data_IF_056240280415
#
_entry.id   IF_056240280415
#
_cell.length_a   1.000
_cell.length_b   1.000
_cell.length_c   1.000
_cell.angle_alpha   90.00
_cell.angle_beta   90.00
_cell.angle_gamma   90.00
#
_symmetry.space_group_name_H-M   'P 1'
#
loop_
_entity.id
_entity.type
_entity.pdbx_description
1 polymer ?
#
# COMPACT_ATOMS: atom_id res chain seq x y z
N UNK A 1 24.77 -1.94 -13.83
CA UNK A 1 23.88 -2.77 -13.18
C UNK A 1 24.75 -2.43 -11.64
N UNK A 2 25.66 -3.60 -11.33
CA UNK A 2 26.56 -3.96 -10.17
C UNK A 2 27.40 -2.81 -10.46
N UNK A 3 27.84 -2.17 -11.20
CA UNK A 3 28.54 -0.93 -10.68
C UNK A 3 28.11 0.22 -9.81
N UNK A 4 26.57 0.51 -10.45
CA UNK A 4 25.63 1.33 -9.28
C UNK A 4 25.66 1.14 -7.74
N UNK A 5 25.76 -0.28 -7.74
CA UNK A 5 25.53 -0.62 -6.30
C UNK A 5 26.78 -0.48 -5.88
N UNK A 6 27.91 -0.79 -6.24
CA UNK A 6 29.51 -0.47 -5.99
C UNK A 6 28.87 1.31 -5.35
N UNK A 7 28.92 1.76 -6.25
CA UNK A 7 28.92 3.34 -6.08
C UNK A 7 27.71 4.13 -4.67
N UNK A 8 27.08 3.25 -4.73
CA UNK A 8 25.74 3.43 -3.35
C UNK A 8 27.25 3.46 -2.21
N UNK A 9 27.53 2.35 -2.27
CA UNK A 9 28.73 2.15 -0.65
C UNK A 9 30.16 2.72 -1.13
N UNK A 10 30.10 3.22 -2.01
CA UNK A 10 31.74 4.83 -2.11
C UNK A 10 31.17 5.90 -1.76
N UNK A 11 30.08 6.46 -2.19
CA UNK A 11 29.91 7.60 -1.64
C UNK A 11 29.08 7.75 -0.39
N UNK A 12 29.60 8.43 0.21
CA UNK A 12 29.32 9.05 1.69
C UNK A 12 28.24 9.43 1.86
N UNK A 13 27.63 10.44 0.98
CA UNK A 13 26.06 10.80 1.11
C UNK A 13 25.24 9.82 0.84
N UNK A 14 25.63 8.70 -0.10
CA UNK A 14 24.50 8.16 -0.36
C UNK A 14 24.19 6.92 0.67
N UNK A 15 25.50 6.59 1.01
CA UNK A 15 25.92 5.61 1.87
C UNK A 15 24.56 5.89 3.22
N UNK A 16 25.22 7.20 3.76
CA UNK A 16 24.37 7.69 4.59
C UNK A 16 22.81 7.59 4.52
N UNK A 17 22.24 8.17 3.53
CA UNK A 17 21.14 8.06 3.40
C UNK A 17 20.47 6.61 3.41
N UNK A 18 21.00 5.52 2.59
CA UNK A 18 20.70 4.06 2.48
C UNK A 18 20.59 3.55 3.95
N UNK A 19 21.90 3.87 4.81
CA UNK A 19 21.72 3.30 5.95
C UNK A 19 20.62 4.27 7.19
N UNK A 20 20.54 4.98 6.83
CA UNK A 20 19.14 5.74 7.10
C UNK A 20 17.52 5.35 7.12
N UNK A 21 17.53 5.13 5.38
CA UNK A 21 16.64 4.64 5.16
C UNK A 21 16.43 2.89 5.76
N UNK A 22 17.40 2.44 5.93
CA UNK A 22 17.16 0.81 6.68
C UNK A 22 17.02 0.67 7.96
N UNK A 23 17.82 1.90 8.65
CA UNK A 23 17.41 2.37 10.20
C UNK A 23 16.02 2.03 10.29
N UNK A 24 15.13 3.39 9.55
CA UNK A 24 13.95 3.60 9.54
C UNK A 24 12.76 2.18 9.73
N UNK A 25 13.21 1.58 7.99
CA UNK A 25 12.62 0.56 7.85
C UNK A 25 12.65 -0.23 9.00
N UNK A 26 13.99 -0.74 9.84
CA UNK A 26 14.37 -1.12 10.73
C UNK A 26 13.37 -1.01 11.98
N UNK A 27 12.96 0.03 12.19
CA UNK A 27 12.18 0.64 13.33
C UNK A 27 10.51 0.05 13.27
N UNK A 28 10.28 0.47 11.89
CA UNK A 28 8.98 -0.20 11.57
C UNK A 28 9.02 -1.57 11.92
N UNK A 29 9.80 -1.96 11.23
CA UNK A 29 9.89 -3.67 12.01
C UNK A 29 9.46 -4.14 12.96
N UNK A 30 10.01 -3.21 14.09
CA UNK A 30 10.46 -3.54 15.44
C UNK A 30 8.77 -3.25 16.09
N UNK A 31 8.55 -1.98 15.66
CA UNK A 31 7.20 -1.89 16.28
C UNK A 31 6.04 -2.73 15.12
N UNK A 32 6.33 -3.42 14.27
CA UNK A 32 5.64 -4.27 13.79
C UNK A 32 5.20 -5.73 14.70
N UNK A 33 5.63 -5.74 15.76
CA UNK A 33 6.35 -6.92 16.88
C UNK A 33 5.52 -6.32 18.55
N UNK A 34 5.56 -5.40 18.25
CA UNK A 34 4.32 -4.62 19.33
C UNK A 34 2.73 -4.69 19.15
N UNK A 35 2.10 -6.02 20.19
CA UNK A 35 0.60 -5.89 20.12
C UNK A 35 0.04 -4.69 20.35
N UNK A 36 -1.20 -4.35 19.95
CA UNK A 36 -2.34 -3.42 20.58
C UNK A 36 -2.59 -4.12 21.84
N UNK A 37 -2.65 -2.93 22.76
CA UNK A 37 -3.32 -3.58 24.29
C UNK A 37 -4.73 -3.95 24.14
N UNK A 38 -4.57 -4.98 25.28
CA UNK A 38 -6.41 -5.46 25.33
C UNK A 38 -6.66 -6.73 23.74
N UNK A 39 -6.15 -6.84 23.44
CA UNK A 39 -6.22 -8.55 22.26
C UNK A 39 -5.58 -9.59 22.36
N UNK A 40 -6.66 -10.28 22.18
CA UNK A 40 -5.60 -12.02 22.81
C UNK A 40 -4.95 -12.39 21.06
N UNK A 41 -3.68 -12.38 20.53
CA UNK A 41 -3.38 -12.76 19.68
C UNK A 41 -3.62 -14.56 19.41
N UNK A 42 -4.27 -15.18 19.74
CA UNK A 42 -4.17 -16.48 20.00
C UNK A 42 -5.81 -16.53 18.96
N UNK A 43 -6.80 -15.64 19.74
CA UNK A 43 -7.92 -15.88 18.89
C UNK A 43 -8.02 -15.34 17.94
N UNK A 44 -6.88 -14.34 17.57
CA UNK A 44 -7.20 -13.57 16.24
C UNK A 44 -6.61 -14.31 15.22
N UNK A 45 -5.19 -15.55 15.59
CA UNK A 45 -5.20 -15.46 14.07
C UNK A 45 -6.00 -16.78 13.79
N UNK A 46 -6.72 -17.42 14.54
CA UNK A 46 -7.78 -17.99 14.32
C UNK A 46 -9.13 -17.81 13.03
N UNK A 47 -9.74 -16.54 13.75
CA UNK A 47 -10.03 -15.35 13.03
C UNK A 47 -9.63 -15.50 11.65
N UNK A 48 -8.44 -14.71 11.72
CA UNK A 48 -7.92 -14.04 10.55
C UNK A 48 -7.36 -15.75 9.60
N UNK A 49 -7.22 -16.60 10.29
CA UNK A 49 -7.23 -18.19 8.88
C UNK A 49 -8.69 -18.18 8.34
N UNK A 50 -9.66 -18.18 9.02
CA UNK A 50 -10.96 -17.97 8.25
C UNK A 50 -11.50 -16.53 7.46
N UNK A 51 -11.12 -15.64 7.57
CA UNK A 51 -10.86 -14.45 7.03
C UNK A 51 -10.00 -13.91 5.86
N UNK A 52 -8.49 -14.80 5.96
CA UNK A 52 -7.39 -14.78 5.02
C UNK A 52 -7.98 -14.42 3.23
N UNK A 53 -9.31 -14.30 2.89
CA UNK A 53 -9.69 -15.27 1.81
C UNK A 53 -10.20 -13.44 1.81
N UNK A 54 -9.74 -12.46 0.74
CA UNK A 54 -10.60 -11.22 0.88
C UNK A 54 -9.50 -10.04 0.25
N UNK A 55 -10.29 -8.90 0.46
CA UNK A 55 -10.02 -7.59 1.00
C UNK A 55 -9.02 -7.32 1.87
N UNK A 56 -9.42 -8.06 2.50
CA UNK A 56 -8.50 -7.97 4.14
C UNK A 56 -7.24 -8.71 3.65
N UNK A 57 -7.17 -9.70 3.22
CA UNK A 57 -5.87 -10.40 2.69
C UNK A 57 -4.68 -9.52 2.18
N UNK A 58 -5.24 -8.55 1.32
CA UNK A 58 -4.35 -7.65 0.78
C UNK A 58 -4.46 -6.46 1.43
N UNK A 59 -5.06 -6.22 2.36
CA UNK A 59 -5.05 -4.96 3.34
C UNK A 59 -3.61 -5.47 4.29
N UNK A 60 -3.66 -6.73 4.67
CA UNK A 60 -2.92 -7.42 5.63
C UNK A 60 -0.86 -7.47 4.79
N UNK A 61 -1.34 -7.47 3.37
CA UNK A 61 0.18 -7.47 2.38
C UNK A 61 0.66 -6.41 2.54
N UNK A 62 -0.39 -5.02 2.60
CA UNK A 62 0.47 -3.74 1.93
C UNK A 62 0.85 -3.35 3.54
N UNK A 63 0.35 -3.90 4.90
CA UNK A 63 0.41 -4.00 5.96
C UNK A 63 1.64 -4.55 6.60
N UNK A 64 1.99 -5.20 5.82
CA UNK A 64 3.34 -6.33 6.04
C UNK A 64 2.93 -7.28 7.05
N UNK A 65 1.79 -7.87 7.49
CA UNK A 65 1.18 -8.67 8.44
C UNK A 65 0.93 -7.99 9.55
N UNK A 66 0.93 -6.58 9.64
CA UNK A 66 0.38 -6.06 11.00
C UNK A 66 -0.90 -5.80 11.41
N UNK A 67 -1.86 -6.14 10.61
CA UNK A 67 -3.14 -6.60 10.99
C UNK A 67 -3.67 -7.67 10.51
N UNK A 68 -3.24 -8.71 10.41
CA UNK A 68 -3.18 -10.18 11.15
C UNK A 68 -2.50 -10.33 12.75
N UNK A 69 -1.33 -9.40 13.03
CA UNK A 69 -1.21 -9.30 14.21
C UNK A 69 -1.78 -8.37 15.48
N UNK A 70 -2.74 -7.56 14.41
CA UNK A 70 -3.28 -6.42 15.21
C UNK A 70 -2.06 -6.00 16.25
N UNK A 71 -1.33 -5.32 15.37
CA UNK A 71 0.07 -4.67 16.20
C UNK A 71 -0.24 -3.11 16.14
N UNK A 72 0.58 -2.41 16.76
CA UNK A 72 0.29 -0.89 16.98
C UNK A 72 0.45 -0.01 15.43
N UNK A 73 0.72 -0.63 14.45
CA UNK A 73 0.49 -0.31 13.03
C UNK A 73 0.00 -1.37 12.22
N UNK A 74 -1.32 -2.10 12.84
CA UNK A 74 -2.17 -2.58 11.93
C UNK A 74 -3.01 -1.75 10.98
N UNK A 75 -3.01 -0.61 11.14
CA UNK A 75 -3.75 0.29 9.74
C UNK A 75 -2.21 0.83 8.78
N UNK A 76 -1.28 0.26 9.40
CA UNK A 76 0.11 0.56 8.44
C UNK A 76 -0.15 2.58 7.73
N UNK A 77 0.05 2.24 7.10
CA UNK A 77 -0.01 3.00 5.91
C UNK A 77 -1.12 3.64 5.17
N UNK A 78 -2.42 2.70 5.37
CA UNK A 78 -3.70 2.89 4.56
C UNK A 78 -4.32 4.08 4.97
N UNK A 79 -4.71 4.55 5.83
CA UNK A 79 -5.35 5.65 6.13
C UNK A 79 -4.61 6.62 5.52
N UNK A 80 -3.19 7.17 5.40
CA UNK A 80 -2.85 8.18 4.22
C UNK A 80 -2.76 7.78 2.75
N UNK A 81 -2.79 6.85 2.50
CA UNK A 81 -3.42 6.30 1.05
C UNK A 81 -4.32 6.52 0.48
N UNK A 82 -5.57 6.54 1.10
CA UNK A 82 -7.06 6.57 1.20
C UNK A 82 -7.35 8.14 1.11
N UNK A 83 -6.24 9.20 2.48
CA UNK A 83 -6.59 10.35 2.51
C UNK A 83 -5.94 11.02 1.22
N UNK A 84 -4.78 10.75 0.52
CA UNK A 84 -4.38 11.32 -0.84
C UNK A 84 -5.04 11.08 -2.28
N UNK A 85 -5.86 9.30 -2.01
CA UNK A 85 -6.37 9.32 -3.19
C UNK A 85 -8.24 10.34 -2.84
N UNK A 86 -8.38 10.70 -2.23
CA UNK A 86 -9.47 11.27 -1.73
C UNK A 86 -9.05 12.68 -1.78
N UNK A 87 -8.09 13.45 -1.67
CA UNK A 87 -7.77 14.52 -2.00
C UNK A 87 -7.64 14.76 -3.97
N UNK A 88 -6.65 13.90 -4.42
CA UNK A 88 -6.65 13.93 -5.59
C UNK A 88 -7.46 13.84 -6.14
N UNK A 89 -8.58 12.62 -6.10
CA UNK A 89 -10.02 12.72 -6.87
C UNK A 89 -10.61 14.28 -6.46
N UNK A 90 -10.63 14.67 -5.15
CA UNK A 90 -11.48 15.94 -5.01
C UNK A 90 -10.61 17.44 -5.68
N UNK A 91 -9.70 16.76 -6.27
CA UNK A 91 -8.82 18.28 -6.71
C UNK A 91 -9.39 18.10 -8.47
N UNK A 92 -9.81 17.55 -8.98
CA UNK A 92 -10.64 17.46 -10.38
C UNK A 92 -11.97 18.10 -10.11
N UNK A 93 -12.47 17.13 -8.99
CA UNK A 93 -14.23 17.56 -9.06
C UNK A 93 -14.17 19.39 -8.32
N UNK A 94 -13.06 19.65 -7.58
CA UNK A 94 -13.10 20.94 -6.90
C UNK A 94 -12.33 22.05 -7.57
N UNK A 95 -12.77 23.19 -7.91
CA UNK A 95 -11.63 24.62 -8.49
C UNK A 95 -10.87 24.87 -7.62
N UNK A 96 -10.69 25.11 -6.84
CA UNK A 96 -9.62 25.56 -5.50
C UNK A 96 -8.45 24.59 -5.13
N UNK A 97 -8.62 23.33 -4.95
CA UNK A 97 -7.89 22.09 -5.34
C UNK A 97 -7.11 22.19 -6.59
N UNK A 98 -7.63 22.46 -7.43
CA UNK A 98 -7.78 21.50 -8.94
C UNK A 98 -6.45 23.92 -9.20
N UNK A 99 -6.74 24.73 -8.58
CA UNK A 99 -5.98 25.86 -8.69
C UNK A 99 -4.31 25.85 -7.69
N UNK A 100 -4.80 25.38 -6.71
CA UNK A 100 -3.50 25.18 -5.78
C UNK A 100 -2.82 23.58 -6.27
N UNK A 101 -3.45 22.44 -6.70
CA UNK A 101 -2.37 21.95 -7.36
C UNK A 101 -1.24 23.03 -8.47
N UNK A 102 -2.08 23.73 -9.26
CA UNK A 102 -1.14 24.06 -10.19
C UNK A 102 -0.12 25.81 -9.95
N UNK A 103 -0.49 26.07 -8.54
CA UNK A 103 0.45 26.84 -8.16
C UNK A 103 1.64 26.25 -7.54
N UNK A 104 2.31 25.40 -7.68
CA UNK A 104 3.40 24.65 -8.09
C UNK A 104 3.81 23.65 -6.91
N UNK A 105 5.26 24.39 -6.14
CA UNK A 105 5.39 23.70 -5.24
C UNK A 105 5.03 24.22 -3.42
N UNK A 106 4.55 25.37 -3.75
CA UNK A 106 3.63 25.95 -2.08
C UNK A 106 2.58 25.23 -1.82
N UNK A 107 1.57 24.86 -3.49
CA UNK A 107 0.45 24.58 -3.64
C UNK A 107 0.60 23.01 -3.03
N UNK A 108 1.60 22.18 -3.77
CA UNK A 108 1.49 20.46 -3.55
C UNK A 108 1.90 20.53 -2.20
N UNK A 109 2.36 21.69 -1.18
CA UNK A 109 2.88 21.64 0.02
C UNK A 109 1.77 21.77 1.00
N UNK A 110 0.67 22.14 0.76
CA UNK A 110 -0.80 22.46 1.23
C UNK A 110 -1.61 21.59 1.06
N UNK A 111 -1.49 20.85 -0.10
CA UNK A 111 -1.86 19.47 -0.72
C UNK A 111 -1.90 18.31 0.50
N UNK A 112 -0.25 18.27 0.50
CA UNK A 112 0.23 17.06 1.48
C UNK A 112 -0.42 17.45 2.85
N UNK A 113 -0.32 18.68 3.24
CA UNK A 113 -1.29 19.31 4.94
C UNK A 113 -1.86 19.04 4.87
N UNK A 114 -3.34 19.05 3.65
CA UNK A 114 -4.70 18.42 3.82
C UNK A 114 -4.82 17.29 3.70
N UNK A 115 -3.27 16.15 3.46
CA UNK A 115 -3.63 14.47 3.30
C UNK A 115 -3.08 14.28 4.82
N UNK A 116 -2.52 14.64 5.17
CA UNK A 116 -1.92 14.52 6.82
C UNK A 116 -2.97 14.60 7.50
N UNK A 117 -3.64 15.75 7.44
CA UNK A 117 -4.88 16.15 8.66
C UNK A 117 -6.40 14.95 8.24
N UNK A 118 -6.25 14.59 6.58
CA UNK A 118 -7.17 14.25 6.45
C UNK A 118 -6.82 11.98 6.93
N UNK A 119 -5.73 12.00 6.89
CA UNK A 119 -4.70 10.61 7.09
C UNK A 119 -5.22 10.52 8.67
N UNK A 120 -5.29 11.73 9.76
CA UNK A 120 -5.48 11.17 11.72
C UNK A 120 -7.26 11.15 11.55
N UNK A 121 -7.64 12.11 10.18
CA UNK A 121 -9.23 11.97 10.62
C UNK A 121 -9.94 10.45 10.17
N UNK A 122 -9.43 10.14 9.08
CA UNK A 122 -9.42 8.39 8.59
C UNK A 122 -9.26 7.41 9.42
N UNK A 123 -7.66 7.32 10.53
CA UNK A 123 -7.14 6.33 11.41
C UNK A 123 -8.30 6.66 12.37
N UNK A 124 -8.73 7.88 13.18
CA UNK A 124 -9.58 7.64 13.92
C UNK A 124 -10.99 7.11 13.72
N UNK A 125 -11.54 7.46 12.46
CA UNK A 125 -12.46 6.60 12.20
C UNK A 125 -12.28 5.33 11.79
N UNK A 126 -11.55 4.44 11.39
CA UNK A 126 -11.21 3.00 10.56
C UNK A 126 -10.48 2.81 12.25
N UNK A 127 -10.25 3.44 12.71
CA UNK A 127 -9.82 2.66 14.45
C UNK A 127 -10.75 2.28 15.37
N UNK A 128 -11.91 3.24 15.12
CA UNK A 128 -13.01 2.96 16.12
C UNK A 128 -14.20 1.71 15.30
N UNK A 129 -14.00 1.59 13.65
CA UNK A 129 -14.49 0.35 13.10
C UNK A 129 -14.10 -0.63 13.44
N UNK A 130 -12.27 -0.38 13.60
CA UNK A 130 -11.88 -2.21 14.29
C UNK A 130 -12.32 -2.33 15.47
N UNK A 131 -12.22 -1.10 16.01
CA UNK A 131 -12.45 -1.69 18.01
C UNK A 131 -13.54 -2.10 17.93
N UNK A 132 -14.84 -1.84 17.25
CA UNK A 132 -16.27 -2.20 17.79
C UNK A 132 -16.08 -3.44 17.07
N UNK A 133 -15.53 -3.72 15.43
CA UNK A 133 -15.55 -5.35 15.21
C UNK A 133 -15.01 -5.92 15.88
N UNK A 134 -13.66 -5.87 16.55
CA UNK A 134 -13.13 -7.14 17.40
C UNK A 134 -14.26 -7.14 19.04
N UNK A 135 -14.28 -5.76 18.87
CA UNK A 135 -15.46 -6.59 20.17
C UNK A 135 -16.63 -6.79 19.98
N UNK A 136 -17.13 -6.76 18.57
CA UNK A 136 -18.81 -7.75 18.51
C UNK A 136 -17.87 -9.20 17.82
N UNK A 137 -16.64 -9.17 17.58
CA UNK A 137 -16.89 -10.59 17.30
C UNK A 137 -16.14 -11.35 18.42
N UNK A 138 -15.79 -11.02 19.63
CA UNK A 138 -15.51 -11.85 20.75
C UNK A 138 -16.12 -13.10 21.20
N UNK A 139 -17.12 -12.94 20.36
CA UNK A 139 -17.64 -14.37 20.61
C UNK A 139 -18.17 -15.62 19.67
N UNK A 140 -17.54 -15.71 18.73
CA UNK A 140 -17.01 -16.41 17.62
C UNK A 140 -16.06 -16.80 17.32
N UNK A 141 -14.64 -16.61 18.32
CA UNK A 141 -13.65 -17.23 18.18
C UNK A 141 -13.68 -18.58 19.28
N UNK A 142 -14.05 -19.47 19.19
CA UNK A 142 -13.40 -20.65 19.63
C UNK A 142 -13.58 -20.74 21.58
N UNK A 143 -14.65 -19.94 22.11
CA UNK A 143 -14.66 -19.43 23.28
C UNK A 143 -13.46 -18.76 24.34
N UNK A 144 -12.62 -18.41 22.77
CA UNK A 144 -11.49 -16.88 23.86
C UNK A 144 -12.13 -15.92 23.85
N UNK A 145 -12.13 -14.71 24.93
CA UNK A 145 -12.71 -13.33 24.47
C UNK A 145 -11.54 -12.80 23.73
N UNK A 146 -11.38 -12.05 22.70
CA UNK A 146 -10.61 -11.96 21.52
C UNK A 146 -10.22 -10.22 22.10
N UNK A 147 -11.40 -9.71 23.11
CA UNK A 147 -11.15 -8.89 24.25
C UNK A 147 -10.85 -9.05 25.86
N UNK A 148 -10.03 -8.79 26.21
CA UNK A 148 -10.14 -9.17 27.64
C UNK A 148 -11.10 -8.30 28.65
N UNK A 149 -11.04 -6.70 28.21
CA UNK A 149 -12.21 -6.37 29.34
C UNK A 149 -12.94 -5.36 27.78
N UNK A 150 -14.54 -5.74 27.49
CA UNK A 150 -15.11 -5.27 26.29
C UNK A 150 -15.82 -4.23 27.19
N UNK A 151 -15.23 -2.60 26.75
CA UNK A 151 -15.92 -1.09 27.02
C UNK A 151 -15.57 0.26 26.58
N UNK A 152 -15.64 1.24 26.71
CA UNK A 152 -15.01 2.42 26.25
C UNK A 152 -13.65 2.60 26.84
N UNK A 153 -13.47 1.47 27.47
CA UNK A 153 -12.00 1.71 27.67
C UNK A 153 -10.67 1.35 26.86
N UNK A 154 -11.48 -0.20 26.37
CA UNK A 154 -11.01 -0.23 25.10
C UNK A 154 -10.92 0.35 23.73
N UNK A 155 -12.03 0.42 23.60
CA UNK A 155 -12.44 1.23 22.38
C UNK A 155 -11.34 2.31 22.15
N UNK A 156 -11.29 3.73 23.39
CA UNK A 156 -10.35 4.52 23.42
C UNK A 156 -8.73 4.56 23.52
N UNK A 157 -8.26 3.12 24.02
CA UNK A 157 -7.32 2.80 23.95
C UNK A 157 -6.59 2.42 22.53
N UNK A 158 -7.69 1.47 22.19
CA UNK A 158 -7.33 1.15 20.35
C UNK A 158 -7.33 2.13 19.88
N UNK A 159 -8.42 3.34 19.18
CA UNK A 159 -8.60 4.11 18.55
C UNK A 159 -7.10 4.85 18.68
N UNK A 160 -6.65 5.37 19.99
CA UNK A 160 -5.38 6.03 20.38
C UNK A 160 -3.97 5.18 19.62
N UNK A 161 -3.74 4.29 20.27
CA UNK A 161 -2.93 3.35 19.94
C UNK A 161 -2.66 2.95 18.31
N UNK A 162 -4.04 3.04 17.82
CA UNK A 162 -3.91 2.87 15.92
C UNK A 162 -3.68 3.60 15.44
N UNK A 163 -4.11 5.45 15.69
CA UNK A 163 -3.74 6.84 15.07
C UNK A 163 -2.50 7.15 16.01
N UNK A 164 -1.84 6.56 16.68
CA UNK A 164 -0.89 7.29 17.19
C UNK A 164 0.25 6.49 16.15
N UNK A 165 -0.28 4.74 15.91
CA UNK A 165 0.70 4.07 15.03
C UNK A 165 1.08 4.47 13.85
N UNK A 166 -0.42 4.97 13.16
CA UNK A 166 -0.23 5.47 11.75
C UNK A 166 -0.10 6.73 11.59
N UNK A 167 0.16 7.70 12.92
CA UNK A 167 0.84 8.85 12.65
C UNK A 167 2.16 8.79 12.54
N UNK A 168 2.73 8.04 13.18
CA UNK A 168 4.41 7.34 13.53
C UNK A 168 4.23 7.41 11.97
N UNK A 169 3.96 6.09 11.64
CA UNK A 169 3.81 5.52 10.37
C UNK A 169 4.35 6.39 9.12
N UNK A 170 3.38 7.33 8.90
CA UNK A 170 3.51 8.39 8.39
C UNK A 170 4.54 9.21 8.38
N UNK A 171 4.67 9.55 9.35
CA UNK A 171 6.07 10.50 9.79
C UNK A 171 7.46 9.62 9.31
N UNK A 172 7.29 8.78 9.64
CA UNK A 172 8.80 7.61 9.33
C UNK A 172 8.98 7.65 7.54
N UNK A 173 7.67 7.50 7.21
CA UNK A 173 7.31 8.10 5.78
C UNK A 173 8.42 9.29 4.92
N UNK A 174 7.79 10.09 5.88
CA UNK A 174 7.77 11.59 5.52
C UNK A 174 9.67 11.51 5.23
N UNK A 175 9.84 10.91 6.90
CA UNK A 175 11.79 11.04 7.18
C UNK A 175 12.11 10.26 6.25
N UNK A 176 11.95 9.52 5.48
CA UNK A 176 12.69 8.23 4.47
C UNK A 176 12.30 9.08 3.50
N UNK A 177 11.45 9.94 3.48
CA UNK A 177 11.18 10.71 1.67
C UNK A 177 12.61 12.19 1.61
N UNK A 178 12.47 13.18 2.83
CA UNK A 178 13.50 14.10 3.34
C UNK A 178 14.45 13.47 2.97
N UNK A 179 15.14 12.58 4.06
CA UNK A 179 16.45 12.37 4.29
C UNK A 179 16.99 10.60 4.32
N UNK A 180 16.43 10.23 2.91
CA UNK A 180 16.64 8.90 2.89
C UNK A 180 16.89 9.04 1.23
N UNK A 181 16.19 7.41 0.87
CA UNK A 181 16.21 7.75 -0.83
C UNK A 181 14.77 7.14 -1.34
N UNK A 182 14.50 7.71 -2.39
CA UNK A 182 13.20 7.59 -3.16
C UNK A 182 12.10 7.98 -2.55
N UNK A 183 10.80 7.22 -2.53
CA UNK A 183 10.09 8.10 -1.61
C UNK A 183 9.52 6.67 -0.30
N UNK A 184 9.61 7.17 0.32
CA UNK A 184 9.13 6.31 1.82
C UNK A 184 8.36 5.86 1.96
N UNK A 185 7.03 6.27 1.52
CA UNK A 185 5.85 5.62 1.40
C UNK A 185 5.86 4.38 0.83
N UNK A 186 6.13 4.38 -0.42
CA UNK A 186 6.15 3.38 -1.55
C UNK A 186 7.00 2.94 -0.65
N UNK A 187 8.27 2.63 -0.06
CA UNK A 187 9.30 2.03 0.63
C UNK A 187 8.80 1.14 1.95
N UNK A 188 7.74 1.72 2.41
CA UNK A 188 7.31 0.76 3.72
C UNK A 188 6.42 0.20 2.87
N UNK A 189 5.11 0.20 1.50
CA UNK A 189 4.91 -0.40 1.76
C UNK A 189 5.24 -2.04 0.50
N UNK A 190 6.99 -1.36 0.08
CA UNK A 190 7.78 -2.70 -0.59
C UNK A 190 8.23 -3.74 0.97
N UNK A 191 8.51 -2.98 1.70
CA UNK A 191 9.18 -3.75 2.96
C UNK A 191 8.17 -4.45 3.43
N UNK A 192 6.82 -3.80 3.34
CA UNK A 192 5.36 -5.14 3.88
C UNK A 192 5.29 -5.74 3.20
N UNK A 193 5.34 -5.53 2.01
CA UNK A 193 4.98 -6.93 0.89
C UNK A 193 6.11 -8.13 1.09
N UNK A 194 7.37 -7.42 0.84
CA UNK A 194 8.75 -8.24 0.85
C UNK A 194 9.01 -9.07 1.85
N UNK A 195 8.43 -8.45 3.25
CA UNK A 195 8.73 -9.15 4.23
C UNK A 195 8.03 -10.66 4.62
N UNK A 196 6.62 -10.76 3.58
CA UNK A 196 5.77 -11.84 3.36
C UNK A 196 6.49 -13.04 2.57
N UNK A 197 7.45 -12.25 1.91
CA UNK A 197 8.02 -13.09 0.81
C UNK A 197 8.44 -14.59 1.33
N UNK A 198 9.60 -14.69 2.66
CA UNK A 198 10.10 -15.40 3.31
C UNK A 198 9.44 -16.52 3.78
N UNK A 199 8.44 -16.32 3.92
CA UNK A 199 7.26 -17.44 4.76
C UNK A 199 6.82 -18.02 3.89
N UNK A 200 6.46 -17.27 2.34
CA UNK A 200 5.90 -18.26 1.52
C UNK A 200 6.63 -18.79 0.48
N UNK A 201 7.99 -18.54 0.93
CA UNK A 201 8.83 -19.61 0.07
C UNK A 201 9.15 -21.09 0.61
N UNK A 202 8.82 -20.71 2.56
CA UNK A 202 9.20 -21.61 3.26
C UNK A 202 7.75 -22.33 3.52
N UNK A 203 6.96 -21.81 3.56
CA UNK A 203 5.43 -22.58 3.33
C UNK A 203 5.56 -23.80 2.04
N UNK A 204 5.47 -23.06 0.83
CA UNK A 204 5.50 -23.44 -0.34
C UNK A 204 6.79 -25.01 -0.66
N UNK A 205 7.84 -24.57 0.04
CA UNK A 205 8.85 -25.85 0.13
C UNK A 205 8.45 -27.10 1.34
N UNK A 206 7.41 -26.43 2.17
CA UNK A 206 6.96 -27.67 3.03
C UNK A 206 6.07 -28.18 2.50
N UNK A 207 5.38 -27.59 1.52
CA UNK A 207 4.01 -28.56 1.20
C UNK A 207 4.63 -28.97 -0.36
N UNK A 208 5.71 -28.71 -0.82
CA UNK A 208 6.37 -29.84 -1.30
C UNK A 208 7.09 -31.14 -0.51
N UNK A 209 7.99 -30.75 -0.02
CA UNK A 209 7.90 -31.88 1.18
C UNK A 209 7.04 -32.69 1.43
N UNK A 210 6.06 -32.22 1.64
CA UNK A 210 4.63 -33.01 2.16
C UNK A 210 3.85 -33.95 1.05
N UNK A 211 4.50 -33.74 -0.19
CA UNK A 211 3.45 -34.29 -1.27
C UNK A 211 2.68 -33.76 -2.14
N UNK A 212 2.15 -32.06 -1.33
CA UNK A 212 0.66 -31.52 -1.08
C UNK A 212 0.92 -30.70 -2.63
N UNK A 213 1.97 -30.78 -2.62
CA UNK A 213 2.37 -30.08 -4.58
C UNK A 213 3.24 -30.83 -5.28
N UNK A 214 3.24 -31.14 -6.53
CA UNK A 214 4.14 -32.09 -7.19
C UNK A 214 4.90 -30.65 -7.60
N UNK A 215 6.26 -31.28 -7.75
CA UNK A 215 7.82 -31.02 -8.69
C UNK A 215 7.33 -30.06 -9.72
N UNK A 216 6.50 -30.84 -10.56
CA UNK A 216 6.34 -29.79 -11.65
C UNK A 216 5.34 -28.48 -11.50
N UNK A 217 4.94 -28.65 -10.95
CA UNK A 217 3.82 -27.50 -10.51
C UNK A 217 4.48 -26.66 -9.67
N UNK A 218 5.67 -26.48 -9.19
CA UNK A 218 6.84 -25.48 -8.80
C UNK A 218 7.34 -24.87 -9.43
N UNK A 219 8.19 -25.52 -10.48
CA UNK A 219 8.85 -25.35 -11.57
C UNK A 219 8.04 -24.49 -12.65
N UNK A 220 6.65 -24.90 -12.97
CA UNK A 220 6.01 -24.14 -13.68
C UNK A 220 5.61 -22.83 -13.02
N UNK A 221 5.19 -22.69 -11.67
CA UNK A 221 4.71 -21.89 -10.81
C UNK A 221 5.94 -20.59 -10.95
N UNK A 222 7.50 -21.24 -10.63
CA UNK A 222 8.42 -20.08 -10.75
C UNK A 222 8.66 -19.89 -12.10
N UNK A 223 8.38 -20.39 -13.26
CA UNK A 223 8.62 -19.88 -14.33
C UNK A 223 7.29 -19.05 -15.39
N UNK A 224 6.31 -19.22 -14.97
CA UNK A 224 5.34 -18.16 -15.03
C UNK A 224 5.55 -16.92 -13.77
N UNK A 225 6.21 -16.92 -12.80
CA UNK A 225 6.24 -15.94 -11.96
C UNK A 225 7.83 -15.17 -12.63
N UNK A 226 8.88 -16.00 -12.76
CA UNK A 226 9.25 -15.04 -13.83
C UNK A 226 9.06 -14.38 -15.01
N UNK A 227 8.32 -15.21 -15.90
CA UNK A 227 7.98 -14.71 -16.81
C UNK A 227 6.75 -13.18 -16.45
N UNK A 228 5.85 -13.38 -15.77
CA UNK A 228 5.44 -11.84 -15.34
C UNK A 228 6.26 -10.85 -14.78
N UNK A 229 7.51 -11.62 -14.15
CA UNK A 229 8.33 -10.32 -13.97
C UNK A 229 9.41 -9.77 -14.85
N UNK A 230 9.26 -10.31 -16.08
CA UNK A 230 9.87 -10.15 -17.46
C UNK A 230 9.01 -8.93 -18.05
N UNK A 231 7.77 -9.69 -18.14
CA UNK A 231 6.40 -8.88 -18.81
C UNK A 231 6.67 -7.34 -18.23
N UNK A 232 6.38 -7.34 -16.78
CA UNK A 232 6.08 -5.95 -16.10
C UNK A 232 7.73 -5.26 -17.04
N UNK A 233 8.72 -5.50 -16.55
CA UNK A 233 10.22 -4.85 -16.77
C UNK A 233 10.04 -4.62 -18.02
N UNK A 234 9.49 -5.35 -19.21
CA UNK A 234 9.61 -4.94 -20.34
C UNK A 234 8.79 -3.47 -20.86
N UNK A 235 7.20 -3.95 -20.26
CA UNK A 235 6.20 -2.09 -20.54
C UNK A 235 6.73 -1.69 -19.83
N UNK A 236 7.58 -1.66 -18.58
CA UNK A 236 7.57 -0.51 -17.60
C UNK A 236 9.03 0.61 -17.90
N UNK A 237 9.56 -0.92 -18.78
CA UNK A 237 10.80 0.18 -19.26
C UNK A 237 10.57 0.91 -20.98
N UNK A 238 9.85 0.48 -21.60
CA UNK A 238 8.40 0.76 -22.74
C UNK A 238 8.61 2.49 -23.00
N UNK A 239 9.24 3.09 -23.46
CA UNK A 239 8.92 4.11 -24.05
C UNK A 239 9.20 4.48 -25.21
N UNK A 240 8.12 5.80 -25.66
CA UNK A 240 7.82 6.09 -26.90
C UNK A 240 8.27 7.29 -27.01
N UNK A 241 9.58 7.37 -28.17
CA UNK A 241 10.49 8.64 -28.29
C UNK A 241 9.44 9.37 -29.64
N UNK A 242 8.78 10.54 -28.78
CA UNK A 242 8.47 11.51 -29.42
C UNK A 242 9.70 12.99 -30.09
N UNK A 243 10.09 12.65 -31.59
CA UNK A 243 10.76 13.64 -31.51
C UNK A 243 10.93 15.24 -32.14
N UNK A 244 11.03 15.90 -30.93
CA UNK A 244 10.71 17.44 -31.00
C UNK A 244 12.19 18.26 -31.75
N UNK A 245 11.96 19.34 -32.09
CA UNK A 245 13.02 20.19 -33.19
C UNK A 245 12.53 21.53 -32.18
N UNK A 246 13.80 21.91 -31.52
CA UNK A 246 13.61 23.14 -30.78
C UNK A 246 14.11 24.10 -32.00
N UNK A 247 13.95 25.27 -31.86
CA UNK A 247 13.23 26.41 -32.95
C UNK A 247 14.70 27.10 -33.17
N UNK A 248 15.59 26.77 -34.53
CA UNK A 248 16.68 27.15 -34.66
C UNK A 248 17.37 28.39 -34.49
N UNK A 249 18.11 28.88 -34.10
CA UNK A 249 18.18 30.58 -33.64
C UNK A 249 19.68 30.65 -34.97
N UNK A 250 18.83 31.46 -36.12
CA UNK A 250 19.54 31.64 -36.97
C UNK A 250 20.19 33.41 -36.68
N UNK A 251 21.47 33.36 -36.63
CA UNK A 251 22.73 34.75 -36.25
C UNK A 251 23.66 34.65 -37.37
N UNK A 252 23.10 35.87 -37.93
CA UNK A 252 24.15 36.11 -39.46
C UNK A 252 23.66 34.62 -40.35
N UNK A 253 24.83 34.49 -41.69
CA UNK A 253 24.41 33.72 -42.84
C UNK A 253 24.78 32.39 -42.02
N UNK A 254 25.07 31.75 -40.99
CA UNK A 254 25.15 30.51 -40.08
C UNK A 254 23.97 30.13 -39.12
N UNK A 255 23.70 28.71 -39.51
CA UNK A 255 22.40 28.04 -38.63
C UNK A 255 22.86 28.21 -37.59
N UNK A 256 23.11 28.18 -36.66
CA UNK A 256 23.30 27.60 -35.30
C UNK A 256 22.69 27.02 -33.87
N UNK A 257 23.10 25.79 -33.83
CA UNK A 257 21.33 25.04 -33.01
C UNK A 257 20.51 24.21 -33.42
N UNK A 258 19.74 23.04 -33.40
CA UNK A 258 19.42 22.50 -34.19
C UNK A 258 19.58 20.91 -33.88
N UNK A 259 19.85 20.70 -32.86
CA UNK A 259 19.87 19.37 -32.32
C UNK A 259 18.83 18.42 -32.31
N UNK A 260 18.03 17.57 -32.92
CA UNK A 260 16.88 16.79 -32.74
C UNK A 260 16.95 16.49 -31.27
N UNK A 261 16.27 16.89 -30.54
CA UNK A 261 16.04 16.05 -29.35
C UNK A 261 14.28 15.10 -29.16
N UNK A 262 14.37 13.83 -28.16
CA UNK A 262 13.61 13.36 -28.15
C UNK A 262 12.83 13.48 -26.89
N UNK A 263 11.42 13.81 -26.52
CA UNK A 263 10.83 13.47 -25.52
C UNK A 263 10.38 12.25 -25.06
N UNK A 264 11.08 11.42 -24.40
CA UNK A 264 10.68 9.87 -23.87
C UNK A 264 9.13 9.98 -23.17
N UNK A 265 8.02 9.52 -23.90
CA UNK A 265 6.44 8.90 -23.00
C UNK A 265 6.63 7.37 -22.86
N UNK A 266 6.75 7.38 -21.34
CA UNK A 266 6.11 6.21 -21.03
C UNK A 266 5.30 5.30 -21.52
N UNK A 267 5.04 4.21 -21.42
CA UNK A 267 3.93 3.30 -22.03
C UNK A 267 3.06 3.37 -21.06
N UNK A 268 3.53 3.09 -19.12
CA UNK A 268 2.97 3.36 -18.93
C UNK A 268 3.26 4.89 -17.40
N UNK A 269 2.62 6.04 -17.50
CA UNK A 269 2.84 7.03 -16.96
C UNK A 269 2.32 6.91 -15.46
N UNK A 270 1.24 5.68 -15.21
CA UNK A 270 0.64 5.91 -13.79
C UNK A 270 1.55 5.60 -12.47
N UNK A 271 2.19 4.31 -12.78
CA UNK A 271 3.20 3.17 -12.65
C UNK A 271 1.82 2.41 -11.57
N UNK A 272 2.29 2.63 -10.16
CA UNK A 272 1.79 1.43 -9.03
C UNK A 272 0.46 2.40 -8.27
N UNK A 273 -0.02 3.61 -9.03
CA UNK A 273 -0.63 4.54 -8.15
C UNK A 273 -2.37 3.87 -8.53
N UNK A 274 -2.66 3.94 -9.80
CA UNK A 274 -4.11 2.78 -10.39
C UNK A 274 -4.08 1.78 -9.74
N UNK A 275 -3.10 1.11 -9.56
CA UNK A 275 -3.69 -0.47 -8.91
C UNK A 275 -4.08 -0.43 -7.69
N UNK A 276 -3.42 0.44 -6.78
CA UNK A 276 -3.50 1.22 -5.35
C UNK A 276 -4.92 1.32 -5.21
N UNK A 277 -5.14 2.21 -6.26
CA UNK A 277 -6.41 3.41 -6.33
C UNK A 277 -7.41 2.59 -6.63
N UNK A 278 -7.87 1.66 -7.98
CA UNK A 278 -8.90 0.63 -7.86
C UNK A 278 -9.03 -0.47 -6.34
N UNK A 279 -8.07 -1.37 -5.81
CA UNK A 279 -8.02 -1.55 -4.43
C UNK A 279 -8.92 -1.01 -3.94
N UNK A 280 -8.23 0.20 -3.42
CA UNK A 280 -9.29 1.01 -2.14
C UNK A 280 -10.37 1.46 -2.48
N UNK A 281 -10.57 2.24 -4.07
CA UNK A 281 -12.29 1.47 -4.11
C UNK A 281 -12.97 0.73 -3.91
N UNK A 282 -12.36 -0.28 -4.16
CA UNK A 282 -12.97 -1.74 -4.18
C UNK A 282 -13.75 -2.03 -2.83
N UNK A 283 -11.95 -1.48 -1.91
CA UNK A 283 -11.94 -2.44 -0.66
C UNK A 283 -13.05 -1.06 0.35
N UNK A 284 -12.96 0.11 -0.02
CA UNK A 284 -13.90 0.91 1.02
C UNK A 284 -15.57 0.63 1.42
N UNK A 285 -16.65 0.34 0.01
CA UNK A 285 -17.64 -0.43 0.39
C UNK A 285 -17.29 -1.95 1.18
N UNK A 286 -16.42 -2.94 0.96
CA UNK A 286 -16.36 -4.28 1.55
C UNK A 286 -15.93 -3.88 3.26
N UNK A 287 -15.61 -2.93 3.13
CA UNK A 287 -15.34 -2.67 4.99
C UNK A 287 -16.33 -2.37 5.40
N UNK A 288 -17.83 -2.03 5.10
CA UNK A 288 -18.56 -1.53 5.70
C UNK A 288 -20.00 -2.96 5.65
N UNK A 289 -19.41 -4.07 4.79
CA UNK A 289 -20.22 -5.35 3.95
C UNK A 289 -20.73 -5.58 5.73
N UNK A 290 -19.53 -5.66 7.08
CA UNK A 290 -19.79 -6.53 8.02
C UNK A 290 -20.78 -5.83 9.02
N UNK A 291 -21.03 -4.11 8.20
CA UNK A 291 -22.16 -3.58 9.59
C UNK A 291 -23.16 -3.99 9.08
N UNK A 292 -23.84 -4.18 7.96
CA UNK A 292 -25.39 -4.53 7.51
C UNK A 292 -25.58 -6.63 8.19
N UNK A 293 -26.48 -6.74 8.06
CA UNK A 293 -27.26 -8.08 8.70
C UNK A 293 -27.42 -8.95 7.48
N UNK A 294 -27.24 -10.11 7.63
CA UNK A 294 -26.86 -11.34 6.35
C UNK A 294 -27.67 -11.17 5.29
N UNK A 295 -29.09 -11.24 6.09
CA UNK A 295 -30.00 -10.79 5.11
C UNK A 295 -30.45 -9.90 4.37
N UNK A 296 -29.45 -8.60 4.28
CA UNK A 296 -29.92 -7.34 3.77
C UNK A 296 -29.71 -7.69 2.07
N UNK A 297 -30.22 -6.86 1.08
CA UNK A 297 -30.19 -7.04 -0.09
C UNK A 297 -28.36 -6.10 -0.56
N UNK A 298 -28.13 -5.44 0.66
CA UNK A 298 -27.06 -4.76 0.67
C UNK A 298 -25.91 -5.48 0.42
N UNK A 299 -26.00 -6.62 1.81
CA UNK A 299 -24.65 -7.58 1.80
C UNK A 299 -24.23 -8.17 1.01
N UNK A 300 -25.72 -9.02 0.48
CA UNK A 300 -25.23 -9.76 -1.09
C UNK A 300 -24.70 -9.09 -1.80
N UNK A 301 -24.92 -7.56 -2.45
CA UNK A 301 -24.26 -6.90 -3.27
C UNK A 301 -23.12 -6.21 -2.64
N UNK A 302 -22.70 -6.68 -1.85
CA UNK A 302 -21.22 -5.70 -1.00
C UNK A 302 -20.52 -7.23 -1.42
N UNK A 303 -21.04 -8.72 -0.92
CA UNK A 303 -20.23 -10.10 -0.91
C UNK A 303 -20.18 -10.22 -2.68
N UNK A 304 -20.88 -9.80 -3.82
CA UNK A 304 -20.47 -9.59 -4.84
C UNK A 304 -19.09 -8.80 -5.46
N UNK A 305 -18.79 -7.99 -4.53
CA UNK A 305 -17.44 -7.36 -4.39
C UNK A 305 -16.61 -7.78 -3.80
N UNK A 306 -16.79 -8.74 -3.25
CA UNK A 306 -15.59 -9.37 -2.32
C UNK A 306 -14.92 -10.27 -3.33
N UNK A 307 -13.65 -10.44 -2.91
CA UNK A 307 -12.25 -10.89 -3.83
C UNK A 307 -12.56 -12.65 -3.71
N UNK A 308 -12.20 -12.96 -5.65
CA UNK A 308 -12.50 -14.23 -5.57
C UNK A 308 -13.95 -14.39 -6.47
N UNK A 309 -15.11 -13.34 -6.39
CA UNK A 309 -15.86 -13.29 -7.33
C UNK A 309 -15.60 -11.98 -8.88
N UNK A 310 -16.25 -12.84 -9.85
CA UNK A 310 -15.94 -12.24 -10.82
C UNK A 310 -16.25 -11.40 -11.47
N UNK A 311 -17.11 -10.60 -10.47
CA UNK A 311 -17.56 -9.59 -10.59
C UNK A 311 -16.66 -8.14 -10.03
N UNK A 312 -15.99 -8.64 -8.79
CA UNK A 312 -14.89 -8.00 -8.08
C UNK A 312 -13.54 -7.84 -9.21
N UNK A 313 -13.20 -9.34 -9.91
CA UNK A 313 -12.03 -9.32 -10.82
C UNK A 313 -12.23 -8.47 -11.82
N UNK A 314 -13.94 -8.10 -12.50
CA UNK A 314 -13.86 -7.52 -13.76
C UNK A 314 -13.62 -6.25 -13.36
N UNK A 315 -13.94 -5.11 -12.29
CA UNK A 315 -14.35 -4.32 -11.84
C UNK A 315 -12.88 -4.08 -11.37
N UNK A 316 -12.20 -5.08 -10.87
CA UNK A 316 -10.68 -4.31 -10.15
C UNK A 316 -9.97 -4.07 -11.42
N UNK A 317 -10.03 -4.57 -12.60
CA UNK A 317 -9.40 -4.68 -14.31
C UNK A 317 -9.88 -3.50 -14.52
N UNK A 318 -11.40 -3.10 -14.86
CA UNK A 318 -11.52 -1.97 -15.48
C UNK A 318 -10.94 -0.91 -14.41
N UNK A 319 -11.43 -0.68 -13.02
CA UNK A 319 -10.66 0.29 -12.24
C UNK A 319 -8.98 0.57 -12.75
N UNK A 320 -8.48 -0.50 -13.03
CA UNK A 320 -6.82 -0.44 -13.01
C UNK A 320 -6.72 0.13 -14.63
N UNK A 321 -7.35 -0.06 -15.53
CA UNK A 321 -7.42 0.76 -16.68
C UNK A 321 -7.78 2.19 -17.21
N UNK A 322 -8.95 2.53 -16.58
CA UNK A 322 -9.66 3.82 -16.28
C UNK A 322 -9.09 4.43 -15.42
#
# INVERSE_FOLDING_TARGET
MLDSLKNIFAVADLRKRVLFTLGLLAVYRIGSKIPTPGINREALQQLMQNASTGVFGLYDMFSGQNLSQMTIFALGIMPYISASIILQLLTVVWPYLERLSKEGELGRRKITQYTRYGTIVLAVVQAIGIAIFLERNTDMAGGLPLVQNAGWGFRLMTVLTLTTGTAFVMWLGEQITERGIGNGMSLIIYAGIVVGLPSAVFMTLDQLRTGQIGALTLVLLVVVMAAVIAAIVFVERGHRRVTVQYAKRVVGRRQYGGSSTHIPLKVNTGGVIPVIFASSILAFPATFAPMFDVTSPWRRALDQIGMGMPLHDLLYVAGIIF
#
